data_IF_933235887991
#
_entry.id   IF_933235887991
#
_cell.length_a   1.000
_cell.length_b   1.000
_cell.length_c   1.000
_cell.angle_alpha   90.00
_cell.angle_beta   90.00
_cell.angle_gamma   90.00
#
_symmetry.space_group_name_H-M   'P 1'
#
loop_
_entity.id
_entity.type
_entity.pdbx_description
1 polymer ?
#
# COMPACT_ATOMS: atom_id res chain seq x y z
N UNK A 1 -39.82 -16.00 -1.27
CA UNK A 1 -38.50 -15.82 -1.26
C UNK A 1 -38.14 -14.48 -1.49
N UNK A 2 -38.24 -13.30 -0.61
CA UNK A 2 -37.86 -12.26 -0.22
C UNK A 2 -36.60 -11.98 -1.44
N UNK A 3 -36.66 -11.44 -2.46
CA UNK A 3 -35.64 -10.30 -2.79
C UNK A 3 -35.69 -9.13 -2.41
N UNK A 4 -34.44 -9.01 -1.56
CA UNK A 4 -33.42 -7.94 -1.20
C UNK A 4 -33.05 -7.38 -1.97
N UNK A 5 -33.50 -6.26 -2.48
CA UNK A 5 -32.79 -5.23 -3.58
C UNK A 5 -31.91 -4.31 -2.98
N UNK A 6 -30.67 -4.24 -2.44
CA UNK A 6 -30.02 -3.20 -1.83
C UNK A 6 -30.04 -2.35 -2.89
N UNK A 7 -30.25 -1.15 -2.61
CA UNK A 7 -30.16 0.25 -3.24
C UNK A 7 -29.33 1.14 -3.11
N UNK A 8 -28.02 1.15 -3.68
CA UNK A 8 -27.14 1.73 -3.68
C UNK A 8 -27.43 3.21 -4.01
N UNK A 9 -27.55 4.39 -3.10
CA UNK A 9 -27.17 5.71 -3.67
C UNK A 9 -25.41 6.11 -3.78
N UNK A 10 -25.09 6.35 -5.13
CA UNK A 10 -24.16 7.00 -5.19
C UNK A 10 -24.21 8.45 -5.53
N UNK A 11 -23.63 9.02 -4.89
CA UNK A 11 -23.32 10.63 -4.73
C UNK A 11 -22.00 11.07 -5.27
N UNK A 12 -21.41 12.44 -5.18
CA UNK A 12 -20.45 13.52 -5.69
C UNK A 12 -20.38 14.37 -5.37
N UNK A 13 -18.89 15.12 -4.94
CA UNK A 13 -19.05 16.32 -4.29
C UNK A 13 -19.92 17.38 -5.44
N UNK A 14 -19.15 17.02 -6.65
CA UNK A 14 -19.95 18.00 -7.91
C UNK A 14 -19.40 17.11 -9.38
N UNK A 15 -20.42 18.04 -10.22
CA UNK A 15 -19.90 17.45 -11.76
C UNK A 15 -19.46 17.77 -12.69
N UNK A 16 -18.04 17.63 -11.69
CA UNK A 16 -16.95 18.15 -12.42
C UNK A 16 -15.55 16.85 -12.48
N UNK A 17 -14.99 16.66 -13.26
CA UNK A 17 -14.10 15.47 -13.86
C UNK A 17 -12.45 15.91 -12.56
N UNK A 18 -12.03 15.01 -12.60
CA UNK A 18 -11.19 15.18 -11.81
C UNK A 18 -9.75 15.86 -11.98
N UNK A 19 -9.36 16.49 -13.46
CA UNK A 19 -8.78 17.28 -13.77
C UNK A 19 -9.00 18.62 -13.93
N UNK A 20 -10.58 18.96 -14.11
CA UNK A 20 -10.81 20.05 -14.09
C UNK A 20 -10.75 20.73 -12.70
N UNK A 21 -11.21 19.71 -11.31
CA UNK A 21 -10.88 20.43 -9.97
C UNK A 21 -9.91 20.39 -9.56
N UNK A 22 -8.59 19.66 -10.36
CA UNK A 22 -7.37 19.27 -9.51
C UNK A 22 -6.73 21.11 -10.17
N UNK A 23 -6.95 21.24 -11.32
CA UNK A 23 -6.45 22.91 -11.84
C UNK A 23 -7.15 23.72 -11.03
N UNK A 24 -8.24 23.78 -10.23
CA UNK A 24 -8.62 24.88 -9.60
C UNK A 24 -8.78 24.78 -7.88
N UNK A 25 -7.76 25.08 -7.53
CA UNK A 25 -6.96 24.59 -6.39
C UNK A 25 -7.92 25.64 -5.08
N UNK A 26 -8.97 26.29 -5.48
CA UNK A 26 -9.90 27.20 -4.58
C UNK A 26 -10.89 26.68 -4.96
N UNK A 27 -11.67 25.24 -5.61
CA UNK A 27 -13.03 25.24 -5.64
C UNK A 27 -11.99 23.12 -5.19
N UNK A 28 -11.11 23.05 -4.99
CA UNK A 28 -10.86 21.55 -4.62
C UNK A 28 -11.30 21.41 -3.33
N UNK A 29 -12.11 19.92 -3.23
CA UNK A 29 -12.89 20.12 -1.76
C UNK A 29 -11.56 18.35 -1.45
N UNK A 30 -11.07 17.83 -1.53
CA UNK A 30 -10.00 16.78 -1.25
C UNK A 30 -8.79 17.46 -0.19
N UNK A 31 -8.83 16.64 1.05
CA UNK A 31 -8.02 17.47 2.42
C UNK A 31 -6.66 16.53 1.73
N UNK A 32 -5.53 16.78 2.55
CA UNK A 32 -4.15 16.81 2.34
C UNK A 32 -4.31 14.99 2.92
N UNK A 33 -3.30 14.39 1.68
CA UNK A 33 -3.24 12.86 1.73
C UNK A 33 -4.55 12.22 1.15
N UNK A 34 -5.54 13.54 0.57
CA UNK A 34 -6.72 12.49 -0.36
C UNK A 34 -6.50 12.97 -1.86
N UNK A 35 -6.78 12.00 -2.50
CA UNK A 35 -7.03 12.54 -4.20
C UNK A 35 -8.41 12.23 -4.58
N UNK A 36 -9.32 12.83 -5.52
CA UNK A 36 -10.27 12.36 -6.12
C UNK A 36 -9.96 10.97 -7.22
N UNK A 37 -11.02 10.58 -7.33
CA UNK A 37 -11.27 9.35 -7.97
C UNK A 37 -12.88 9.18 -8.02
N UNK A 38 -13.07 8.86 -9.75
CA UNK A 38 -14.23 8.12 -10.33
C UNK A 38 -15.32 7.69 -9.09
N UNK A 39 -17.03 8.14 -9.90
CA UNK A 39 -17.93 7.60 -9.38
C UNK A 39 -17.71 6.06 -10.17
N UNK A 40 -18.81 4.86 -9.72
CA UNK A 40 -18.98 3.76 -10.31
C UNK A 40 -19.58 4.37 -12.26
N UNK A 41 -20.78 5.40 -11.58
CA UNK A 41 -21.14 5.81 -12.91
C UNK A 41 -20.26 6.94 -13.83
N UNK A 42 -19.22 7.22 -13.22
CA UNK A 42 -18.06 7.65 -14.25
C UNK A 42 -18.67 9.04 -14.57
N UNK A 43 -19.82 10.10 -13.56
CA UNK A 43 -19.68 11.51 -13.96
C UNK A 43 -19.88 11.86 -12.25
N UNK A 44 -18.97 13.19 -12.73
CA UNK A 44 -18.59 13.79 -11.11
C UNK A 44 -17.63 12.94 -11.02
N UNK A 45 -17.08 13.67 -9.41
CA UNK A 45 -15.47 13.38 -8.74
C UNK A 45 -16.08 13.04 -7.15
N UNK A 46 -15.45 12.33 -6.72
CA UNK A 46 -15.59 12.07 -5.08
C UNK A 46 -14.17 12.26 -4.04
N UNK A 47 -13.66 11.70 -3.26
CA UNK A 47 -12.81 12.16 -2.50
C UNK A 47 -12.05 10.90 -2.03
N UNK A 48 -10.56 10.24 -2.16
CA UNK A 48 -10.68 8.96 -1.21
C UNK A 48 -9.06 9.24 -0.62
N UNK A 49 -9.07 8.81 0.49
CA UNK A 49 -7.71 8.84 1.22
C UNK A 49 -6.46 8.20 0.52
N UNK A 50 -5.28 8.90 0.27
CA UNK A 50 -4.15 7.88 -0.92
C UNK A 50 -4.22 6.73 -0.24
N UNK A 51 -3.21 5.60 -1.29
CA UNK A 51 -2.61 4.24 -0.47
C UNK A 51 -1.97 4.61 0.63
N UNK A 52 -2.03 4.03 2.04
CA UNK A 52 -1.54 3.60 3.24
C UNK A 52 -2.00 4.83 4.23
N UNK A 53 -3.17 5.77 3.82
CA UNK A 53 -3.99 6.80 4.53
C UNK A 53 -5.34 6.50 5.09
N UNK A 54 -6.17 6.59 6.10
CA UNK A 54 -7.50 5.90 6.22
C UNK A 54 -8.16 7.87 6.91
N UNK A 55 -9.17 7.45 6.88
CA UNK A 55 -10.12 8.88 7.72
C UNK A 55 -11.05 9.42 6.65
N UNK A 56 -11.09 10.46 6.54
CA UNK A 56 -11.89 11.33 6.19
C UNK A 56 -11.20 12.21 5.03
N UNK A 57 -11.44 11.73 3.93
CA UNK A 57 -10.56 12.75 2.74
C UNK A 57 -11.35 13.64 2.41
N UNK A 58 -12.38 14.56 2.87
CA UNK A 58 -12.85 16.18 2.75
C UNK A 58 -12.65 17.33 4.17
N UNK A 59 -11.75 16.17 5.05
CA UNK A 59 -11.07 17.80 5.81
C UNK A 59 -10.05 17.73 5.31
N UNK A 60 -9.21 19.13 5.66
CA UNK A 60 -8.35 19.29 5.38
C UNK A 60 -6.53 18.24 6.20
N UNK A 61 -6.65 18.05 7.31
CA UNK A 61 -6.20 16.96 7.76
C UNK A 61 -6.95 15.35 8.42
N UNK A 62 -7.79 15.43 7.54
CA UNK A 62 -8.47 14.33 7.56
C UNK A 62 -8.13 12.92 7.14
N UNK A 63 -7.03 12.59 6.28
CA UNK A 63 -6.40 11.58 5.90
C UNK A 63 -5.33 11.26 6.67
N UNK A 64 -5.48 10.48 7.66
CA UNK A 64 -4.32 9.88 8.63
C UNK A 64 -3.29 8.96 8.27
N UNK A 65 -1.87 8.33 8.43
CA UNK A 65 -1.01 7.44 8.17
C UNK A 65 -1.61 6.73 8.53
N UNK A 66 -1.82 5.24 8.39
CA UNK A 66 -2.30 3.96 9.04
C UNK A 66 -0.92 3.34 9.40
N UNK A 67 -1.39 3.20 10.84
CA UNK A 67 -0.18 2.13 11.63
C UNK A 67 -0.77 0.33 11.21
N UNK A 68 0.28 0.20 10.07
CA UNK A 68 0.30 -0.99 9.57
C UNK A 68 0.36 -2.36 10.66
N UNK A 69 0.99 -2.08 11.57
CA UNK A 69 1.31 -2.60 12.98
C UNK A 69 0.18 -2.80 13.84
N UNK A 70 -0.71 -2.08 14.30
CA UNK A 70 -1.65 -2.41 14.87
C UNK A 70 -3.25 -2.71 13.70
N UNK A 71 -2.25 -2.91 12.57
CA UNK A 71 -4.05 -3.61 11.91
C UNK A 71 -3.86 -5.11 11.77
N UNK A 72 -4.11 -6.17 12.37
CA UNK A 72 -4.69 -7.58 12.08
C UNK A 72 -5.19 -7.86 10.98
N UNK A 73 -4.50 -8.69 10.13
CA UNK A 73 -4.09 -9.00 8.77
C UNK A 73 -3.92 -8.41 7.57
N UNK A 74 -3.22 -7.09 7.94
CA UNK A 74 -2.43 -6.03 7.10
C UNK A 74 -0.73 -6.22 7.93
N UNK A 75 -0.42 -6.42 8.94
CA UNK A 75 0.55 -6.30 9.31
C UNK A 75 1.98 -7.87 8.69
N UNK A 76 2.60 -7.03 7.71
CA UNK A 76 3.68 -7.37 6.70
C UNK A 76 4.85 -8.48 7.38
N UNK A 77 4.78 -8.24 8.59
CA UNK A 77 5.59 -8.98 9.66
C UNK A 77 5.65 -10.29 10.29
N UNK A 78 4.73 -11.18 9.43
CA UNK A 78 3.84 -12.30 10.08
C UNK A 78 5.61 -12.99 10.81
N UNK A 79 6.65 -12.85 10.23
CA UNK A 79 7.79 -13.61 11.03
C UNK A 79 9.41 -11.98 11.79
N UNK A 80 8.35 -11.17 11.02
CA UNK A 80 9.70 -9.86 11.54
C UNK A 80 9.05 -8.65 12.07
N UNK A 81 9.68 -7.83 12.36
CA UNK A 81 9.89 -6.40 13.07
C UNK A 81 9.29 -5.18 11.78
N UNK A 82 7.90 -5.23 11.73
CA UNK A 82 7.54 -3.84 11.01
C UNK A 82 7.60 -2.38 11.71
N UNK A 83 8.19 -1.53 10.77
CA UNK A 83 8.34 -0.43 11.28
C UNK A 83 7.49 0.87 10.33
N UNK A 84 6.74 1.52 11.03
CA UNK A 84 5.33 2.19 10.35
C UNK A 84 6.47 3.81 9.77
N UNK A 85 5.96 4.02 8.60
CA UNK A 85 6.42 5.15 7.84
C UNK A 85 5.14 5.80 7.47
N UNK A 86 5.57 7.29 7.03
CA UNK A 86 4.40 7.69 6.38
C UNK A 86 3.70 7.56 5.09
N UNK A 87 2.74 7.05 5.20
CA UNK A 87 2.39 6.37 3.69
C UNK A 87 2.90 5.19 3.33
N UNK A 88 3.54 4.18 4.12
CA UNK A 88 3.98 2.94 3.88
C UNK A 88 4.47 2.38 5.31
N UNK A 89 4.83 0.71 5.29
CA UNK A 89 6.00 0.73 6.24
C UNK A 89 7.10 -0.11 5.63
N UNK A 90 8.15 -0.26 6.99
CA UNK A 90 9.18 -0.97 6.60
C UNK A 90 9.28 -1.89 7.07
N UNK A 91 9.43 -3.26 6.35
CA UNK A 91 9.20 -4.64 7.04
C UNK A 91 10.94 -5.26 7.31
N UNK A 92 11.61 -5.44 8.83
CA UNK A 92 12.87 -6.18 8.74
C UNK A 92 12.10 -7.38 9.32
N UNK A 93 11.76 -8.23 7.97
CA UNK A 93 12.24 -9.69 7.60
C UNK A 93 13.32 -10.64 8.47
N UNK A 94 13.38 -11.16 9.15
CA UNK A 94 14.72 -12.18 9.66
C UNK A 94 14.51 -12.90 7.78
N UNK A 95 16.01 -12.90 7.56
CA UNK A 95 16.59 -13.62 6.50
C UNK A 95 16.12 -15.07 6.78
N UNK A 96 15.45 -15.50 6.53
CA UNK A 96 14.69 -17.03 7.17
C UNK A 96 16.29 -17.97 6.77
N UNK A 97 17.08 -18.41 7.33
CA UNK A 97 18.08 -20.01 7.19
C UNK A 97 19.27 -19.62 6.08
N UNK A 98 19.30 -18.34 5.32
CA UNK A 98 20.15 -18.18 4.21
C UNK A 98 21.70 -18.25 4.91
N UNK A 99 21.89 -18.35 6.14
CA UNK A 99 22.90 -19.30 6.75
C UNK A 99 23.50 -20.59 6.63
N UNK A 100 22.14 -21.16 6.41
CA UNK A 100 21.98 -22.38 5.83
C UNK A 100 22.39 -22.70 4.35
N UNK A 101 22.53 -21.81 3.73
CA UNK A 101 23.29 -22.24 2.49
C UNK A 101 24.43 -21.82 2.69
N UNK A 102 24.70 -21.07 3.08
CA UNK A 102 26.25 -20.88 2.86
C UNK A 102 27.28 -22.36 3.79
N UNK A 103 26.18 -22.83 4.94
CA UNK A 103 27.05 -24.21 5.69
C UNK A 103 27.52 -25.38 4.32
N UNK A 104 26.03 -25.57 3.71
CA UNK A 104 26.11 -26.12 2.75
C UNK A 104 27.53 -26.01 1.31
N UNK A 105 27.41 -24.81 1.16
CA UNK A 105 28.63 -24.01 0.16
C UNK A 105 29.85 -24.73 0.76
N UNK A 106 30.11 -24.66 1.40
CA UNK A 106 31.39 -24.82 2.43
C UNK A 106 31.73 -26.57 2.30
N UNK A 107 30.46 -27.26 2.98
CA UNK A 107 30.82 -29.03 3.25
C UNK A 107 30.67 -29.31 1.37
N UNK A 108 30.75 -28.50 0.57
CA UNK A 108 30.55 -29.67 -1.05
C UNK A 108 32.29 -28.62 -1.73
N UNK A 109 32.82 -28.10 -0.94
CA UNK A 109 34.36 -27.53 -1.25
C UNK A 109 34.07 -26.74 -2.48
N UNK A 110 33.08 -25.78 -2.67
CA UNK A 110 33.08 -24.64 -3.86
C UNK A 110 33.70 -23.11 -2.89
N UNK A 111 35.37 -23.13 -3.29
CA UNK A 111 35.86 -22.33 -2.12
C UNK A 111 35.78 -20.90 -2.97
N UNK A 112 34.96 -20.70 -3.79
CA UNK A 112 34.56 -19.07 -4.19
C UNK A 112 33.66 -18.45 -3.75
N UNK A 113 33.72 -17.64 -3.17
CA UNK A 113 32.74 -16.45 -2.67
C UNK A 113 31.54 -15.68 -3.47
N UNK A 114 30.98 -16.40 -4.24
CA UNK A 114 30.32 -15.61 -5.50
C UNK A 114 28.75 -14.85 -4.52
N UNK A 115 29.16 -13.42 -4.37
CA UNK A 115 28.44 -12.50 -4.06
C UNK A 115 26.94 -12.78 -4.48
N UNK A 116 26.01 -13.11 -4.57
CA UNK A 116 24.94 -13.50 -5.09
C UNK A 116 23.95 -12.05 -5.00
N UNK A 117 23.75 -11.05 -6.04
CA UNK A 117 22.59 -10.08 -5.48
C UNK A 117 21.17 -10.74 -5.60
N UNK A 118 20.88 -9.95 -4.12
CA UNK A 118 19.60 -11.15 -4.48
C UNK A 118 18.67 -9.57 -4.05
N UNK A 119 17.44 -9.32 -5.48
CA UNK A 119 16.64 -8.43 -5.38
C UNK A 119 15.49 -9.28 -4.63
N UNK A 120 14.96 -8.25 -4.04
CA UNK A 120 13.92 -8.51 -3.06
C UNK A 120 12.59 -7.68 -3.37
N UNK A 121 11.55 -8.43 -3.61
CA UNK A 121 10.16 -8.11 -3.77
C UNK A 121 9.53 -7.77 -2.71
N UNK A 122 9.29 -6.58 -1.87
CA UNK A 122 9.20 -5.87 -0.68
C UNK A 122 7.32 -6.51 -0.93
N UNK A 123 6.84 -6.36 -1.87
CA UNK A 123 5.15 -6.52 -1.86
C UNK A 123 4.82 -8.32 -2.28
N UNK A 124 5.48 -8.85 -2.75
CA UNK A 124 4.98 -10.37 -2.83
C UNK A 124 6.08 -11.25 -2.24
N UNK A 125 7.13 -10.82 -1.27
CA UNK A 125 7.65 -11.53 -0.94
C UNK A 125 8.94 -12.86 -1.84
N UNK A 126 8.77 -12.50 -3.22
CA UNK A 126 9.83 -12.95 -3.87
C UNK A 126 11.17 -12.90 -4.38
N UNK A 127 12.15 -13.57 -3.74
CA UNK A 127 13.94 -12.94 -4.36
C UNK A 127 14.03 -13.18 -5.35
N UNK A 128 14.60 -12.34 -6.75
CA UNK A 128 15.18 -12.94 -8.00
C UNK A 128 17.05 -12.99 -7.17
N UNK A 129 17.64 -14.13 -7.83
CA UNK A 129 18.96 -14.10 -7.82
C UNK A 129 19.30 -13.45 -9.17
N UNK A 130 20.18 -12.43 -9.20
CA UNK A 130 20.83 -12.04 -10.34
C UNK A 130 21.95 -12.82 -10.04
N UNK A 131 22.43 -13.55 -11.10
CA UNK A 131 23.50 -14.18 -11.27
C UNK A 131 25.11 -13.00 -12.01
#
# INVERSE_FOLDING_TARGET
>A
MHMQRDVVIEWVVKNETCEQTKANTSAYACGTNADCTYPESGQGYRCSCNDGFEGNPYLQEGCQDIDERKVEGKNPGQEGTSENMIGNYKCRCPLGNFASFLVLLVAIGIEKTTTFEVAFNQKTNEGLILT
#
